data_IF_748699330222
#
_entry.id   IF_748699330222
#
_cell.length_a   1.000
_cell.length_b   1.000
_cell.length_c   1.000
_cell.angle_alpha   90.00
_cell.angle_beta   90.00
_cell.angle_gamma   90.00
#
_symmetry.space_group_name_H-M   'P 1'
#
loop_
_entity.id
_entity.type
_entity.pdbx_description
1 polymer ?
#
# COMPACT_ATOMS: atom_id res chain seq x y z
N UNK A 1 -32.02 1.36 -10.55
CA UNK A 1 -32.52 0.01 -10.45
C UNK A 1 -30.68 -0.79 -9.60
N UNK A 2 -30.43 -0.43 -8.58
CA UNK A 2 -29.18 -1.02 -7.93
C UNK A 2 -29.74 -2.05 -7.13
N UNK A 3 -30.04 -3.19 -7.60
CA UNK A 3 -30.89 -4.38 -6.91
C UNK A 3 -30.18 -5.34 -7.26
N UNK A 4 -29.25 -6.00 -6.39
CA UNK A 4 -28.85 -7.56 -6.16
C UNK A 4 -27.12 -7.45 -6.42
N UNK A 5 -26.17 -6.74 -5.84
CA UNK A 5 -24.77 -7.02 -5.76
C UNK A 5 -24.36 -7.93 -4.20
N UNK A 6 -25.17 -8.54 -3.59
CA UNK A 6 -25.36 -8.91 -2.25
C UNK A 6 -26.30 -9.42 -1.61
N UNK A 7 -26.91 -10.19 -2.65
CA UNK A 7 -27.77 -11.64 -2.47
C UNK A 7 -27.57 -12.51 -1.59
N UNK A 8 -27.53 -12.98 -0.47
CA UNK A 8 -27.82 -13.59 0.58
C UNK A 8 -26.21 -14.98 0.93
N UNK A 9 -25.85 -15.43 1.56
CA UNK A 9 -25.09 -16.33 2.12
C UNK A 9 -23.44 -16.32 2.15
N UNK A 10 -22.94 -15.45 2.39
CA UNK A 10 -21.19 -15.92 2.96
C UNK A 10 -20.64 -15.44 1.96
N UNK A 11 -20.34 -13.61 1.68
CA UNK A 11 -19.51 -12.82 1.77
C UNK A 11 -18.26 -13.08 3.04
N UNK A 12 -17.67 -13.74 3.10
CA UNK A 12 -16.69 -13.90 4.60
C UNK A 12 -15.51 -13.54 4.04
N UNK A 13 -14.54 -12.79 5.13
CA UNK A 13 -13.40 -12.39 5.09
C UNK A 13 -12.93 -13.20 5.66
N UNK A 14 -11.05 -12.82 6.10
CA UNK A 14 -10.58 -13.39 7.08
C UNK A 14 -10.94 -12.57 8.59
N UNK A 15 -11.35 -13.73 9.31
CA UNK A 15 -11.41 -13.02 10.41
C UNK A 15 -10.34 -13.64 11.59
N UNK A 16 -9.69 -12.56 12.40
CA UNK A 16 -8.26 -13.03 13.34
C UNK A 16 -9.13 -12.27 14.63
N UNK A 17 -9.78 -13.12 15.24
CA UNK A 17 -10.96 -12.39 16.40
C UNK A 17 -10.09 -13.15 17.21
N UNK A 18 -9.60 -12.31 18.41
CA UNK A 18 -9.28 -12.85 19.83
C UNK A 18 -10.24 -12.27 20.70
N UNK A 19 -11.26 -13.20 21.48
CA UNK A 19 -11.85 -12.84 22.28
C UNK A 19 -11.74 -12.42 23.65
N UNK A 20 -10.31 -12.47 23.81
CA UNK A 20 -9.99 -12.30 25.26
C UNK A 20 -9.41 -10.44 25.59
N UNK A 21 -10.13 -9.52 24.56
CA UNK A 21 -9.59 -8.34 25.18
C UNK A 21 -10.96 -7.31 24.99
N UNK A 22 -10.77 -6.12 25.28
CA UNK A 22 -11.81 -4.63 25.08
C UNK A 22 -11.32 -4.33 23.85
N UNK A 23 -11.94 -4.80 22.98
CA UNK A 23 -11.24 -4.99 21.40
C UNK A 23 -11.41 -3.86 20.47
N UNK A 24 -10.53 -3.04 20.75
CA UNK A 24 -10.04 -2.03 19.23
C UNK A 24 -10.48 -2.41 18.23
N UNK A 25 -11.49 -2.18 17.52
CA UNK A 25 -11.54 -2.48 15.78
C UNK A 25 -11.02 -1.81 15.22
N UNK A 26 -10.04 -2.05 13.70
CA UNK A 26 -9.49 -1.69 12.77
C UNK A 26 -9.82 -1.92 11.55
N UNK A 27 -10.10 -1.13 10.46
CA UNK A 27 -10.07 -1.29 9.45
C UNK A 27 -9.11 -0.99 8.63
N UNK A 28 -8.40 -1.94 8.32
CA UNK A 28 -6.96 -1.81 7.00
C UNK A 28 -7.55 -1.40 5.63
N UNK A 29 -7.11 -0.60 5.07
CA UNK A 29 -7.90 -0.46 3.55
C UNK A 29 -6.79 -0.50 2.82
N UNK A 30 -6.11 -1.67 1.86
CA UNK A 30 -5.27 -1.93 1.41
C UNK A 30 -6.00 -1.13 -0.07
N UNK A 31 -5.79 -0.34 -0.22
CA UNK A 31 -5.98 0.65 -1.55
C UNK A 31 -4.74 0.59 -2.37
N UNK A 32 -5.27 0.15 -3.68
CA UNK A 32 -4.43 0.79 -4.80
C UNK A 32 -2.70 1.04 -4.79
N UNK A 33 -1.59 0.30 -4.61
CA UNK A 33 -0.19 0.59 -5.11
C UNK A 33 -0.24 1.71 -6.00
N UNK A 34 -0.68 3.29 -6.14
CA UNK A 34 -0.47 4.41 -6.98
C UNK A 34 0.25 5.12 -6.52
N UNK A 35 1.34 5.40 -6.60
CA UNK A 35 2.27 6.63 -5.82
C UNK A 35 2.15 7.51 -7.03
N UNK A 36 1.56 8.00 -8.00
CA UNK A 36 1.30 9.37 -8.85
C UNK A 36 0.37 9.13 -10.47
N UNK A 37 -0.20 10.29 -10.62
CA UNK A 37 -0.95 10.74 -11.43
C UNK A 37 -1.50 9.94 -12.25
N UNK A 38 -2.58 10.63 -12.60
CA UNK A 38 -3.79 10.38 -13.95
C UNK A 38 -2.86 10.20 -14.91
N UNK A 39 -3.32 8.69 -15.86
CA UNK A 39 -3.51 8.81 -17.07
C UNK A 39 -4.94 7.92 -17.64
N UNK A 40 -5.41 8.26 -18.34
CA UNK A 40 -6.40 7.47 -18.63
C UNK A 40 -5.94 6.76 -20.10
N UNK A 41 -6.00 5.39 -20.03
CA UNK A 41 -5.40 4.68 -21.44
C UNK A 41 -6.26 3.38 -21.74
N UNK A 42 -6.77 3.56 -22.62
CA UNK A 42 -7.97 2.86 -23.21
C UNK A 42 -7.58 0.84 -23.35
N UNK A 43 -9.01 0.16 -23.21
CA UNK A 43 -8.57 -1.38 -23.07
C UNK A 43 -8.12 -1.93 -24.34
N UNK A 44 -6.97 -3.18 -24.15
CA UNK A 44 -7.22 -3.89 -24.73
C UNK A 44 -7.51 -5.50 -24.01
N UNK A 45 -8.53 -6.55 -24.56
CA UNK A 45 -8.91 -7.59 -24.15
C UNK A 45 -8.03 -8.56 -24.50
N UNK A 46 -7.52 -9.79 -23.52
CA UNK A 46 -6.73 -9.96 -23.85
C UNK A 46 -6.75 -11.43 -22.76
N UNK A 47 -7.42 -12.50 -23.14
CA UNK A 47 -7.38 -14.01 -22.37
C UNK A 47 -6.21 -14.62 -22.49
N UNK A 48 -5.46 -13.93 -21.89
CA UNK A 48 -3.81 -14.88 -21.83
C UNK A 48 -3.62 -16.34 -20.60
N UNK A 49 -3.74 -17.51 -21.47
CA UNK A 49 -4.00 -19.10 -20.77
C UNK A 49 -2.77 -19.14 -20.19
N UNK A 50 -3.30 -18.86 -18.63
CA UNK A 50 -1.43 -19.45 -17.90
C UNK A 50 -1.09 -20.80 -17.80
N UNK A 51 -2.07 -21.87 -18.41
CA UNK A 51 -1.49 -23.32 -18.61
C UNK A 51 0.08 -23.60 -19.73
N UNK A 52 -0.50 -22.77 -20.49
CA UNK A 52 0.64 -22.49 -21.02
C UNK A 52 2.09 -21.83 -21.14
N UNK A 53 1.83 -21.06 -20.25
CA UNK A 53 3.17 -20.36 -19.50
C UNK A 53 3.65 -21.64 -18.33
N UNK A 54 3.11 -21.99 -17.72
CA UNK A 54 3.50 -23.29 -16.77
C UNK A 54 4.24 -23.94 -17.49
N UNK A 55 4.19 -24.84 -18.58
CA UNK A 55 4.81 -25.93 -20.06
C UNK A 55 6.20 -25.13 -20.17
N UNK A 56 6.32 -23.95 -20.66
CA UNK A 56 7.47 -23.40 -20.79
C UNK A 56 8.34 -23.51 -19.67
N UNK A 57 8.25 -22.88 -18.55
CA UNK A 57 8.55 -22.89 -17.58
C UNK A 57 9.34 -24.54 -16.95
N UNK A 58 8.70 -26.06 -17.17
CA UNK A 58 8.76 -26.92 -17.00
C UNK A 58 10.17 -27.03 -18.35
N UNK A 59 10.14 -26.61 -19.35
CA UNK A 59 10.84 -27.37 -20.44
C UNK A 59 12.54 -26.22 -20.59
N UNK A 60 12.41 -25.47 -20.02
CA UNK A 60 13.44 -24.57 -19.92
C UNK A 60 14.43 -24.97 -18.50
N UNK A 61 14.17 -25.75 -17.73
CA UNK A 61 14.63 -26.41 -16.83
C UNK A 61 14.99 -27.54 -17.34
N UNK A 62 14.38 -28.49 -17.72
CA UNK A 62 15.31 -29.57 -17.73
C UNK A 62 16.67 -29.33 -19.39
N UNK A 63 16.38 -28.27 -19.67
CA UNK A 63 17.69 -27.53 -20.72
C UNK A 63 19.07 -27.42 -20.24
N UNK A 64 19.22 -27.19 -18.55
CA UNK A 64 19.95 -26.58 -18.09
C UNK A 64 21.16 -27.47 -17.19
N UNK A 65 20.68 -28.48 -17.59
CA UNK A 65 21.79 -29.65 -17.19
C UNK A 65 22.41 -30.67 -18.34
N UNK A 66 23.05 -30.05 -18.78
CA UNK A 66 24.45 -30.51 -19.45
C UNK A 66 25.66 -29.37 -19.89
N UNK A 67 26.44 -29.64 -19.53
CA UNK A 67 27.48 -28.56 -19.44
C UNK A 67 28.38 -28.43 -18.35
N UNK A 68 29.16 -29.26 -17.96
CA UNK A 68 30.48 -29.31 -17.29
C UNK A 68 31.60 -28.78 -17.48
N UNK A 69 32.44 -27.62 -17.23
CA UNK A 69 33.83 -27.03 -17.56
C UNK A 69 34.51 -27.00 -15.91
N UNK A 70 35.80 -27.62 -15.68
CA UNK A 70 36.09 -27.65 -14.21
C UNK A 70 37.41 -26.41 -14.34
N UNK A 71 38.06 -26.53 -13.20
CA UNK A 71 39.51 -26.05 -12.91
C UNK A 71 39.36 -24.93 -12.19
N UNK A 72 40.27 -25.44 -10.91
CA UNK A 72 41.44 -24.66 -10.49
C UNK A 72 41.29 -23.46 -9.33
N UNK A 73 41.44 -23.85 -8.65
CA UNK A 73 42.63 -23.51 -6.94
C UNK A 73 42.52 -22.61 -6.19
N UNK A 74 42.25 -22.79 -5.37
CA UNK A 74 43.00 -22.36 -3.97
C UNK A 74 43.22 -20.65 -3.26
N UNK A 75 42.46 -20.62 -2.54
CA UNK A 75 42.92 -19.48 -1.34
C UNK A 75 41.79 -19.69 -0.24
N UNK A 76 42.15 -20.96 0.78
CA UNK A 76 42.18 -20.93 2.46
C UNK A 76 42.01 -20.19 3.15
N UNK A 77 41.28 -19.10 4.31
CA UNK A 77 41.83 -18.98 4.94
C UNK A 77 41.39 -19.22 6.22
N UNK A 78 41.12 -20.21 6.83
CA UNK A 78 40.43 -20.29 8.54
C UNK A 78 39.03 -20.38 8.54
N UNK A 79 38.61 -21.42 8.77
CA UNK A 79 37.29 -21.94 10.17
C UNK A 79 37.93 -21.71 11.32
N UNK A 80 37.02 -21.11 12.22
CA UNK A 80 36.82 -21.53 13.47
C UNK A 80 35.83 -20.67 14.27
N UNK A 81 34.24 -20.44 14.61
CA UNK A 81 33.66 -21.28 15.64
C UNK A 81 32.87 -21.06 16.16
N UNK A 82 31.48 -21.44 16.16
CA UNK A 82 30.14 -21.27 16.88
C UNK A 82 29.24 -20.65 15.99
N UNK A 83 28.29 -21.75 16.00
CA UNK A 83 27.18 -21.99 15.36
C UNK A 83 26.18 -21.05 16.32
N UNK A 84 25.10 -20.05 16.19
CA UNK A 84 23.86 -20.02 16.47
C UNK A 84 23.98 -18.70 16.82
N UNK A 85 22.28 -18.22 16.00
CA UNK A 85 22.12 -16.59 16.35
C UNK A 85 22.84 -15.66 15.76
N UNK A 86 22.50 -15.64 14.08
CA UNK A 86 22.74 -14.01 13.88
C UNK A 86 21.78 -13.99 12.68
N UNK A 87 20.89 -13.28 13.30
CA UNK A 87 20.44 -12.17 12.46
C UNK A 87 19.57 -12.80 11.27
N UNK A 88 18.29 -13.12 11.28
CA UNK A 88 17.31 -13.14 10.32
C UNK A 88 16.46 -11.73 11.22
N UNK A 89 16.84 -10.86 10.59
CA UNK A 89 16.69 -9.55 10.62
C UNK A 89 15.14 -9.28 9.84
N UNK A 90 14.26 -9.59 10.49
CA UNK A 90 12.44 -9.34 10.18
C UNK A 90 12.53 -8.10 10.00
N UNK A 91 12.48 -7.79 8.71
CA UNK A 91 12.94 -6.63 7.36
C UNK A 91 11.54 -6.26 7.61
N UNK A 92 10.34 -6.91 7.68
CA UNK A 92 8.88 -6.39 7.09
C UNK A 92 8.13 -5.05 8.28
N UNK A 93 8.79 -4.15 7.96
CA UNK A 93 7.99 -2.45 8.74
C UNK A 93 7.66 -2.16 7.60
N UNK A 94 6.52 -2.40 6.87
CA UNK A 94 5.41 -2.11 6.18
C UNK A 94 4.33 -1.51 7.55
N UNK A 95 3.47 -1.08 7.36
CA UNK A 95 2.41 -0.83 8.24
C UNK A 95 1.29 -1.93 7.80
N UNK A 96 1.06 -2.41 6.80
CA UNK A 96 0.41 -3.08 5.91
C UNK A 96 1.21 -4.41 6.69
N UNK A 97 2.54 -4.91 7.07
CA UNK A 97 3.41 -6.05 7.46
C UNK A 97 3.45 -5.96 9.09
N UNK A 98 3.15 -4.69 10.04
CA UNK A 98 2.94 -5.00 11.33
C UNK A 98 1.71 -4.76 11.90
N UNK A 99 0.63 -4.78 11.12
CA UNK A 99 -0.86 -4.91 11.18
C UNK A 99 -0.65 -6.64 11.04
N UNK A 100 -0.34 -6.73 10.01
CA UNK A 100 -0.60 -8.46 9.44
C UNK A 100 -0.08 -9.41 10.71
N UNK A 101 -0.65 -10.44 11.18
CA UNK A 101 -0.71 -11.17 12.13
C UNK A 101 0.59 -12.65 11.61
N UNK A 102 0.86 -12.56 10.00
CA UNK A 102 1.75 -13.51 9.80
C UNK A 102 2.48 -12.95 8.47
N UNK A 103 3.93 -12.94 8.59
CA UNK A 103 4.34 -13.11 7.50
C UNK A 103 4.67 -14.21 6.49
N UNK A 104 5.19 -13.74 5.26
CA UNK A 104 5.59 -14.43 4.27
C UNK A 104 7.00 -15.14 4.19
N UNK A 105 7.24 -16.07 4.34
CA UNK A 105 8.96 -15.96 4.89
C UNK A 105 9.69 -16.51 3.50
N UNK A 106 10.18 -16.32 3.08
CA UNK A 106 11.36 -16.58 1.96
C UNK A 106 12.52 -17.47 2.37
N UNK A 107 12.69 -18.81 2.10
CA UNK A 107 13.67 -19.65 2.28
C UNK A 107 14.81 -19.34 1.28
N UNK A 108 15.87 -18.44 1.49
CA UNK A 108 16.84 -17.87 -0.11
C UNK A 108 17.01 -18.88 -1.23
N UNK A 109 16.23 -19.94 -1.21
CA UNK A 109 16.21 -20.91 -2.36
C UNK A 109 14.86 -21.07 -2.14
N UNK A 110 13.96 -20.29 -2.16
CA UNK A 110 12.50 -20.65 -2.85
C UNK A 110 12.36 -21.42 -4.48
N UNK A 111 11.83 -22.83 -3.93
CA UNK A 111 11.78 -23.47 -5.47
C UNK A 111 10.20 -23.70 -5.79
N UNK A 112 9.62 -22.71 -6.10
CA UNK A 112 8.17 -22.49 -6.26
C UNK A 112 6.87 -23.25 -5.67
N UNK A 113 7.42 -23.69 -4.36
CA UNK A 113 6.51 -24.82 -3.57
C UNK A 113 5.45 -23.62 -2.98
N UNK A 114 4.41 -23.65 -2.42
CA UNK A 114 3.69 -22.87 -1.69
C UNK A 114 4.52 -22.50 -0.17
N UNK A 115 4.59 -20.95 -0.39
CA UNK A 115 5.56 -20.16 0.68
C UNK A 115 4.87 -20.75 2.12
N UNK A 116 5.96 -21.14 3.13
CA UNK A 116 5.64 -20.84 4.53
C UNK A 116 5.28 -19.18 5.07
N UNK A 117 4.07 -19.56 6.04
CA UNK A 117 3.37 -18.28 6.92
C UNK A 117 4.08 -18.51 8.42
N UNK A 118 4.85 -17.53 8.94
CA UNK A 118 5.31 -17.40 9.93
C UNK A 118 4.24 -16.16 10.98
N UNK A 119 4.42 -16.56 12.12
CA UNK A 119 3.56 -15.47 13.05
C UNK A 119 4.65 -14.35 13.39
N UNK A 120 4.15 -13.29 13.05
CA UNK A 120 5.06 -11.79 13.36
C UNK A 120 4.30 -11.53 15.11
N UNK A 121 5.59 -11.01 15.64
CA UNK A 121 6.00 -11.29 16.84
C UNK A 121 5.67 -9.65 17.34
N UNK A 122 5.18 -8.95 16.43
CA UNK A 122 4.78 -7.39 16.73
C UNK A 122 3.94 -6.98 16.09
N UNK A 123 2.99 -8.18 15.67
CA UNK A 123 1.52 -7.75 15.18
C UNK A 123 0.76 -6.83 16.17
N UNK A 124 -0.41 -6.35 15.21
CA UNK A 124 -1.66 -5.30 15.99
C UNK A 124 -2.69 -6.07 16.09
N UNK A 125 -2.28 -7.42 15.93
CA UNK A 125 -3.74 -8.20 16.44
C UNK A 125 -2.99 -9.09 17.37
N UNK A 126 -2.17 -8.57 18.22
CA UNK A 126 -2.13 -9.11 19.81
C UNK A 126 -2.68 -8.53 20.61
N UNK A 127 -3.28 -7.05 20.55
CA UNK A 127 -3.70 -6.26 21.23
C UNK A 127 -5.31 -5.61 20.27
N UNK A 128 -5.72 -5.74 19.34
CA UNK A 128 -6.72 -5.48 18.71
C UNK A 128 -7.38 -6.52 17.76
N UNK A 129 -8.61 -6.65 17.02
CA UNK A 129 -9.63 -7.48 15.90
C UNK A 129 -9.51 -6.46 14.90
N UNK A 130 -8.97 -6.96 13.95
CA UNK A 130 -8.56 -6.31 12.92
C UNK A 130 -9.48 -6.99 11.52
N UNK A 131 -10.39 -5.94 10.57
CA UNK A 131 -10.32 -6.29 9.66
C UNK A 131 -9.74 -5.68 8.22
N UNK A 132 -9.28 -6.76 7.84
CA UNK A 132 -8.41 -6.67 6.14
C UNK A 132 -9.91 -6.52 5.38
N UNK A 133 -10.06 -5.16 4.79
CA UNK A 133 -10.62 -4.53 3.97
C UNK A 133 -10.10 -4.54 2.27
N UNK A 134 -10.17 -5.36 1.18
CA UNK A 134 -10.11 -5.60 -0.51
C UNK A 134 -10.92 -4.32 -0.62
N UNK A 135 -10.27 -3.16 -0.72
CA UNK A 135 -11.41 -1.85 -1.42
C UNK A 135 -10.48 -0.73 -2.00
N UNK A 136 -10.87 -0.58 -3.23
CA UNK A 136 -12.48 -1.10 -4.00
C UNK A 136 -12.55 -2.23 -5.06
N UNK A 137 -13.55 -2.48 -5.40
CA UNK A 137 -13.68 -3.34 -6.19
C UNK A 137 -12.78 -3.51 -7.57
N UNK A 138 -12.61 -4.83 -7.44
CA UNK A 138 -11.06 -4.94 -8.26
C UNK A 138 -9.63 -5.59 -7.48
N UNK A 139 -10.18 -5.09 -5.72
CA UNK A 139 -8.69 -4.77 -5.60
C UNK A 139 -8.72 -6.34 -4.81
N UNK A 140 -7.52 -6.79 -4.58
CA UNK A 140 -7.61 -8.45 -4.43
C UNK A 140 -8.59 -9.53 -4.59
N UNK A 141 -9.32 -9.61 -3.62
CA UNK A 141 -10.16 -10.86 -4.21
C UNK A 141 -11.68 -9.99 -4.21
N UNK A 142 -11.93 -8.75 -3.66
CA UNK A 142 -13.07 -7.92 -4.26
C UNK A 142 -13.55 -7.77 -5.54
N UNK A 143 -14.94 -8.26 -6.15
CA UNK A 143 -15.11 -8.46 -7.45
C UNK A 143 -16.88 -7.80 -7.33
N UNK A 144 -16.98 -7.46 -8.40
CA UNK A 144 -18.32 -7.02 -9.01
C UNK A 144 -19.33 -8.52 -10.09
N UNK A 145 -20.15 -8.47 -9.89
CA UNK A 145 -20.69 -9.44 -10.84
C UNK A 145 -21.25 -8.81 -11.96
N UNK A 146 -21.35 -7.37 -12.32
CA UNK A 146 -21.45 -6.81 -13.78
C UNK A 146 -20.24 -5.69 -14.06
N UNK A 147 -20.07 -5.40 -15.20
CA UNK A 147 -19.15 -4.86 -15.42
C UNK A 147 -18.65 -3.29 -15.64
N UNK A 148 -20.55 -2.52 -15.23
CA UNK A 148 -20.21 -1.19 -14.46
C UNK A 148 -20.05 -1.15 -13.00
N UNK A 149 -19.97 -1.98 -12.21
CA UNK A 149 -19.57 -2.15 -10.70
C UNK A 149 -17.85 -1.89 -10.52
N UNK A 150 -17.05 -1.73 -11.31
CA UNK A 150 -15.45 -1.68 -11.53
C UNK A 150 -15.22 -0.20 -11.74
N UNK A 151 -16.02 0.13 -12.28
CA UNK A 151 -15.85 1.92 -12.59
C UNK A 151 -16.18 2.52 -11.64
N UNK A 152 -15.13 3.04 -10.50
CA UNK A 152 -15.22 3.46 -9.55
C UNK A 152 -14.60 5.04 -8.97
N UNK A 153 -15.12 6.25 -8.17
CA UNK A 153 -14.04 7.15 -7.80
C UNK A 153 -14.57 6.68 -6.18
N UNK A 154 -13.43 7.76 -5.74
CA UNK A 154 -13.71 7.97 -4.67
C UNK A 154 -14.59 7.96 -3.31
N UNK A 155 -15.71 8.80 -4.26
CA UNK A 155 -17.21 9.04 -3.39
C UNK A 155 -17.61 8.24 -3.26
N UNK A 156 -17.51 6.79 -4.68
CA UNK A 156 -18.18 5.97 -4.75
C UNK A 156 -17.31 4.90 -3.70
N UNK A 157 -15.99 4.43 -3.70
CA UNK A 157 -15.19 3.65 -3.02
C UNK A 157 -15.69 3.99 -1.19
N UNK A 158 -15.79 5.41 -0.39
CA UNK A 158 -16.32 5.69 0.21
C UNK A 158 -17.70 5.32 0.86
N UNK A 159 -18.67 5.39 0.00
CA UNK A 159 -19.80 4.84 -0.08
C UNK A 159 -19.86 3.31 0.06
N UNK A 160 -19.34 2.70 -0.92
CA UNK A 160 -19.34 0.89 -1.08
C UNK A 160 -18.62 0.64 0.56
N UNK A 161 -17.61 1.24 1.05
CA UNK A 161 -16.92 0.69 1.99
C UNK A 161 -17.71 0.66 3.29
N UNK A 162 -18.76 2.17 3.74
CA UNK A 162 -19.43 2.74 4.83
C UNK A 162 -20.63 1.32 4.50
N UNK A 163 -20.96 1.27 3.79
CA UNK A 163 -22.20 0.20 3.36
C UNK A 163 -21.61 -1.17 3.79
N UNK A 164 -20.31 -1.67 3.78
CA UNK A 164 -19.84 -2.82 3.81
C UNK A 164 -19.62 -2.95 5.40
N UNK A 165 -19.06 -2.07 6.14
CA UNK A 165 -19.20 -1.90 7.53
C UNK A 165 -20.62 -1.80 8.53
N UNK A 166 -21.36 -1.26 7.80
CA UNK A 166 -22.61 -1.43 8.17
C UNK A 166 -23.28 -2.59 8.07
N UNK A 167 -23.07 -3.39 7.01
CA UNK A 167 -23.61 -4.55 6.72
C UNK A 167 -22.73 -5.64 7.76
N UNK A 168 -21.80 -6.12 7.62
CA UNK A 168 -20.72 -6.57 8.62
C UNK A 168 -21.22 -6.24 9.88
N UNK A 169 -21.16 -5.45 10.41
CA UNK A 169 -21.43 -5.15 11.71
C UNK A 169 -23.08 -5.89 12.10
N UNK A 170 -24.18 -5.46 11.11
CA UNK A 170 -25.33 -6.30 11.49
C UNK A 170 -25.39 -7.88 11.27
N UNK A 171 -24.53 -7.91 10.62
CA UNK A 171 -24.40 -9.43 10.52
C UNK A 171 -23.51 -10.23 11.69
N UNK A 172 -22.70 -9.48 12.78
CA UNK A 172 -22.00 -9.12 13.76
C UNK A 172 -22.24 -8.69 14.70
N UNK A 173 -23.52 -8.80 15.22
CA UNK A 173 -23.83 -7.74 16.50
C UNK A 173 -23.20 -8.28 17.82
N UNK A 174 -22.10 -9.11 17.87
CA UNK A 174 -21.43 -9.05 18.88
C UNK A 174 -20.14 -7.94 19.39
N UNK A 175 -20.20 -7.39 18.39
CA UNK A 175 -19.28 -6.09 18.32
C UNK A 175 -19.67 -4.93 18.09
N UNK A 176 -20.98 -4.70 18.24
CA UNK A 176 -21.35 -3.05 17.95
C UNK A 176 -20.99 -2.53 19.27
N UNK A 177 -20.63 -3.19 20.30
CA UNK A 177 -20.02 -2.27 21.26
C UNK A 177 -18.95 -1.92 21.67
N UNK A 178 -17.77 -2.53 20.66
CA UNK A 178 -16.54 -2.48 20.66
C UNK A 178 -15.92 -1.24 20.06
N UNK A 179 -14.74 -0.53 20.81
CA UNK A 179 -14.32 0.61 20.15
C UNK A 179 -13.72 0.43 18.54
N UNK A 180 -14.36 1.21 17.98
CA UNK A 180 -14.35 1.09 16.38
C UNK A 180 -13.22 2.80 16.55
N UNK A 181 -11.98 1.94 15.58
CA UNK A 181 -11.21 2.80 15.04
C UNK A 181 -11.15 2.69 13.22
N UNK A 182 -10.83 3.24 12.15
CA UNK A 182 -9.92 3.30 10.99
C UNK A 182 -8.70 3.48 10.56
N UNK A 183 -8.21 2.49 10.48
CA UNK A 183 -6.77 2.50 9.67
C UNK A 183 -6.57 2.60 8.10
N UNK A 184 -5.09 3.34 7.82
CA UNK A 184 -4.72 2.92 6.65
C UNK A 184 -3.41 3.33 6.41
N UNK A 185 -3.12 3.35 5.67
CA UNK A 185 -2.05 4.29 4.99
C UNK A 185 -1.68 4.53 3.26
N UNK A 186 -0.31 5.34 3.19
CA UNK A 186 -0.31 5.75 2.02
C UNK A 186 -1.90 6.74 1.17
N UNK A 187 -2.17 5.92 0.30
CA UNK A 187 -3.59 6.90 -0.75
C UNK A 187 -4.53 6.45 -0.08
N UNK A 188 -4.95 5.80 1.04
CA UNK A 188 -5.96 5.43 2.20
C UNK A 188 -5.75 6.84 2.85
N UNK A 189 -4.82 7.91 2.85
CA UNK A 189 -5.37 9.29 3.37
C UNK A 189 -6.18 10.09 2.72
N UNK A 190 -6.67 10.09 1.19
CA UNK A 190 -8.17 10.11 0.96
C UNK A 190 -9.36 10.02 1.33
N UNK A 191 -9.55 8.20 1.54
CA UNK A 191 -10.98 7.89 1.29
C UNK A 191 -11.08 7.48 2.90
N UNK A 192 -10.17 7.62 3.51
CA UNK A 192 -10.61 7.27 5.25
C UNK A 192 -11.03 8.52 6.03
N UNK A 193 -9.95 9.45 5.73
CA UNK A 193 -10.75 10.72 6.73
C UNK A 193 -12.50 11.12 5.88
N UNK A 194 -12.84 10.61 4.64
CA UNK A 194 -13.93 10.97 4.58
C UNK A 194 -15.09 9.79 4.57
N UNK A 195 -14.70 8.34 5.19
CA UNK A 195 -15.29 7.23 5.65
C UNK A 195 -15.58 7.19 7.28
N UNK A 196 -14.11 8.39 7.90
CA UNK A 196 -14.57 8.48 9.27
C UNK A 196 -15.69 9.61 9.22
N UNK A 197 -15.47 10.41 8.66
CA UNK A 197 -16.36 11.94 8.68
C UNK A 197 -18.12 10.80 8.12
N UNK A 198 -18.31 10.23 7.16
CA UNK A 198 -19.42 9.27 7.02
C UNK A 198 -19.83 8.34 8.06
N UNK A 199 -18.65 8.08 9.28
CA UNK A 199 -19.47 6.99 10.31
C UNK A 199 -19.86 8.07 11.49
N UNK A 200 -19.28 9.17 11.92
CA UNK A 200 -19.25 9.70 12.38
C UNK A 200 -20.62 10.60 12.40
N UNK A 201 -20.93 11.11 11.08
CA UNK A 201 -22.17 11.84 11.07
C UNK A 201 -23.67 10.85 10.80
N UNK A 202 -23.44 9.04 11.01
CA UNK A 202 -23.97 8.32 11.14
C UNK A 202 -25.53 8.08 9.82
N UNK A 203 -24.74 8.66 8.29
CA UNK A 203 -25.30 9.20 7.71
C UNK A 203 -27.02 8.14 7.96
N UNK A 204 -28.03 9.38 8.10
CA UNK A 204 -29.20 9.43 7.63
C UNK A 204 -29.36 10.06 6.43
N UNK A 205 -29.61 9.38 5.53
CA UNK A 205 -30.02 9.88 4.20
C UNK A 205 -29.15 9.70 3.03
N UNK A 206 -28.91 8.48 2.61
CA UNK A 206 -28.48 8.37 1.10
C UNK A 206 -29.50 6.73 0.88
N UNK A 207 -31.24 7.03 1.08
CA UNK A 207 -32.16 6.22 -0.02
C UNK A 207 -33.03 7.15 -0.40
N UNK A 208 -32.58 8.02 -1.50
CA UNK A 208 -33.37 8.18 -2.14
C UNK A 208 -34.30 7.54 -3.20
N UNK A 209 -35.04 6.68 -2.51
CA UNK A 209 -35.60 5.32 -3.00
C UNK A 209 -36.22 4.41 -2.21
N UNK A 210 -36.93 4.72 -1.09
CA UNK A 210 -37.81 3.58 -0.27
C UNK A 210 -36.92 2.32 0.06
N UNK A 211 -36.49 2.84 1.38
CA UNK A 211 -36.92 1.76 2.38
C UNK A 211 -35.75 2.94 3.60
N UNK A 212 -36.45 3.51 4.57
CA UNK A 212 -35.09 4.06 5.60
C UNK A 212 -34.38 2.96 6.00
N UNK A 213 -33.32 2.19 5.54
CA UNK A 213 -32.63 1.34 6.17
C UNK A 213 -32.13 2.47 7.30
N UNK A 214 -32.03 1.23 8.57
CA UNK A 214 -31.47 2.03 9.71
C UNK A 214 -30.18 1.54 9.94
N UNK A 215 -29.23 2.37 9.29
CA UNK A 215 -27.42 1.66 9.60
C UNK A 215 -26.81 1.57 11.17
N UNK A 216 -26.34 0.84 11.40
CA UNK A 216 -26.15 0.65 12.83
C UNK A 216 -25.14 1.68 13.14
N UNK A 217 -25.81 2.09 14.42
CA UNK A 217 -24.74 2.48 15.49
C UNK A 217 -23.04 2.25 15.18
N UNK A 218 -22.47 2.55 15.34
CA UNK A 218 -20.64 2.28 15.31
C UNK A 218 -20.42 3.74 16.44
N UNK A 219 -19.84 2.38 17.16
CA UNK A 219 -18.77 2.80 18.48
C UNK A 219 -17.56 3.78 17.70
N UNK A 220 -17.57 4.72 16.72
CA UNK A 220 -16.20 5.28 16.52
C UNK A 220 -15.55 5.80 17.47
N UNK A 221 -14.10 6.10 17.95
CA UNK A 221 -13.16 6.78 18.92
C UNK A 221 -11.96 7.17 18.59
N UNK A 222 -11.88 6.89 16.53
CA UNK A 222 -11.01 7.17 16.39
C UNK A 222 -10.08 6.89 14.62
N UNK A 223 -9.06 7.13 14.50
CA UNK A 223 -8.58 7.06 13.13
C UNK A 223 -7.50 7.21 13.15
N UNK A 224 -6.28 6.42 12.57
CA UNK A 224 -5.27 5.85 12.38
C UNK A 224 -4.35 6.11 11.07
N UNK A 225 -3.59 6.93 10.53
CA UNK A 225 -2.77 6.99 9.34
C UNK A 225 -1.33 6.73 9.20
N UNK A 226 -0.70 5.82 8.73
CA UNK A 226 0.38 5.86 8.16
C UNK A 226 0.93 6.42 6.82
N UNK A 227 1.88 7.12 6.65
CA UNK A 227 2.06 8.19 5.80
C UNK A 227 1.38 8.58 4.24
N UNK A 228 0.22 8.97 5.12
CA UNK A 228 -1.05 9.20 4.19
C UNK A 228 -0.85 10.72 2.65
N UNK A 229 -1.16 10.33 1.55
CA UNK A 229 -1.33 11.14 0.89
C UNK A 229 -2.64 11.78 1.42
N UNK A 230 -2.24 12.82 1.93
CA UNK A 230 -3.73 13.73 2.03
C UNK A 230 -3.87 14.75 1.24
N UNK A 231 -3.10 15.65 0.45
CA UNK A 231 -3.24 16.51 -0.73
C UNK A 231 -2.41 16.22 -1.66
N UNK A 232 -2.60 16.45 -3.01
CA UNK A 232 -1.68 15.99 -4.04
C UNK A 232 -0.87 16.91 -4.01
N UNK A 233 -1.12 18.03 -4.11
CA UNK A 233 -0.01 19.20 -4.40
C UNK A 233 0.78 19.36 -3.04
N UNK A 234 0.11 19.08 -2.09
CA UNK A 234 1.33 19.63 -0.70
C UNK A 234 1.90 18.14 -0.46
N UNK A 235 1.47 16.91 -0.74
CA UNK A 235 2.78 15.78 -0.58
C UNK A 235 3.80 15.54 -1.95
N UNK A 236 3.35 15.79 -2.99
CA UNK A 236 4.03 15.67 -4.28
C UNK A 236 4.89 16.98 -3.94
N UNK A 237 4.64 18.04 -3.64
CA UNK A 237 5.98 19.08 -3.43
C UNK A 237 6.37 18.98 -2.42
N UNK A 238 6.44 18.66 -1.50
CA UNK A 238 7.13 18.01 -0.55
C UNK A 238 8.67 17.11 -1.05
N UNK A 239 8.55 16.50 -1.71
CA UNK A 239 9.50 15.24 -2.22
C UNK A 239 11.31 16.47 -2.21
N UNK A 240 10.64 17.34 -3.33
CA UNK A 240 11.83 18.22 -3.68
C UNK A 240 12.67 18.80 -2.28
N UNK A 241 12.21 19.39 -1.14
CA UNK A 241 12.53 19.76 -0.06
C UNK A 241 13.17 18.70 1.11
N UNK A 242 12.38 17.38 0.62
CA UNK A 242 12.38 16.09 1.84
C UNK A 242 14.52 15.61 0.94
N UNK A 243 14.47 15.57 -0.38
CA UNK A 243 15.07 15.03 -1.27
C UNK A 243 16.39 15.68 -0.86
N UNK A 244 16.84 17.12 -0.56
CA UNK A 244 17.54 17.69 -0.35
C UNK A 244 18.21 17.42 0.96
N UNK A 245 16.50 17.21 2.28
CA UNK A 245 17.38 16.72 3.63
C UNK A 245 18.00 15.89 4.04
N UNK A 246 17.88 14.79 2.78
CA UNK A 246 18.35 13.12 2.20
C UNK A 246 19.20 13.67 2.05
N UNK A 247 19.90 14.58 1.42
CA UNK A 247 21.33 15.07 0.69
C UNK A 247 20.99 14.35 -0.64
N UNK A 248 20.12 13.72 -1.13
CA UNK A 248 19.66 12.99 -2.39
C UNK A 248 20.12 14.31 -3.40
N UNK A 249 19.62 15.16 -3.38
CA UNK A 249 20.35 16.79 -4.30
C UNK A 249 21.52 17.55 -3.28
N UNK A 250 21.92 18.24 -4.41
CA UNK A 250 23.04 19.40 -3.77
C UNK A 250 22.02 20.75 -3.66
N UNK A 251 23.12 21.07 -2.33
CA UNK A 251 22.67 22.84 -2.41
C UNK A 251 22.25 23.62 -3.11
N UNK A 252 23.24 23.58 -4.32
CA UNK A 252 23.04 24.16 -5.37
C UNK A 252 21.94 23.90 -5.81
N UNK A 253 21.46 22.70 -6.54
CA UNK A 253 20.29 22.31 -7.67
C UNK A 253 19.38 22.61 -6.33
N UNK A 254 19.37 22.65 -5.16
CA UNK A 254 18.00 22.67 -4.98
C UNK A 254 17.38 24.44 -4.57
N UNK A 255 18.77 24.94 -4.49
CA UNK A 255 18.77 26.84 -4.15
C UNK A 255 18.11 27.11 -5.76
N UNK A 256 18.54 26.59 -6.95
CA UNK A 256 18.28 26.79 -8.16
C UNK A 256 16.79 26.31 -8.49
N UNK A 257 16.35 25.32 -8.17
CA UNK A 257 14.92 24.68 -8.34
C UNK A 257 14.34 25.77 -7.77
N UNK A 258 13.94 26.25 -6.32
CA UNK A 258 13.57 26.33 -5.27
C UNK A 258 13.20 28.36 -5.75
N UNK A 259 14.13 28.55 -6.80
CA UNK A 259 14.32 30.18 -6.94
C UNK A 259 13.29 30.01 -8.23
N UNK A 260 14.13 28.79 -9.13
CA UNK A 260 13.66 29.17 -10.51
C UNK A 260 11.86 28.70 -10.55
N UNK A 261 11.80 27.64 -9.80
CA UNK A 261 10.40 27.40 -10.02
C UNK A 261 9.22 27.73 -8.78
N UNK A 262 9.91 28.66 -7.82
CA UNK A 262 9.30 29.72 -6.77
C UNK A 262 8.50 29.05 -6.03
N UNK A 263 9.38 27.56 -5.69
CA UNK A 263 8.58 26.36 -4.76
C UNK A 263 7.67 25.91 -4.91
N UNK A 264 7.23 25.85 -6.64
CA UNK A 264 6.43 24.69 -6.97
C UNK A 264 7.05 24.10 -7.75
N UNK A 265 7.73 23.12 -7.63
CA UNK A 265 7.96 21.74 -7.89
C UNK A 265 6.86 20.61 -8.84
N UNK A 266 5.76 20.90 -8.73
CA UNK A 266 4.60 19.77 -9.33
C UNK A 266 3.69 20.33 -10.36
N UNK A 267 3.34 21.86 -10.32
CA UNK A 267 2.41 22.65 -11.56
C UNK A 267 3.68 23.64 -12.15
N UNK A 268 4.46 23.06 -12.77
CA UNK A 268 5.87 23.58 -13.52
C UNK A 268 5.67 23.78 -14.43
N UNK A 269 5.94 25.07 -14.92
CA UNK A 269 5.39 25.90 -16.15
C UNK A 269 6.16 25.70 -17.53
N UNK A 270 6.03 24.90 -18.60
CA UNK A 270 6.78 24.65 -19.47
C UNK A 270 7.70 25.78 -20.12
N UNK A 271 7.42 26.70 -19.84
CA UNK A 271 8.07 28.06 -20.45
C UNK A 271 9.42 28.64 -19.43
N UNK A 272 9.67 28.12 -18.38
CA UNK A 272 10.43 28.22 -17.47
C UNK A 272 11.41 27.50 -17.45
N UNK A 273 12.68 27.59 -18.66
CA UNK A 273 13.55 26.40 -19.30
C UNK A 273 14.02 26.44 -17.42
N UNK A 274 14.33 27.05 -16.85
CA UNK A 274 15.45 26.54 -15.87
C UNK A 274 14.92 25.96 -14.67
N UNK A 275 13.47 26.40 -14.01
CA UNK A 275 12.92 25.43 -13.41
C UNK A 275 12.53 24.30 -14.21
N UNK A 276 12.10 23.84 -15.47
CA UNK A 276 12.19 22.48 -16.20
C UNK A 276 13.59 21.68 -16.13
N UNK A 277 14.71 22.23 -16.27
CA UNK A 277 15.82 21.98 -16.72
C UNK A 277 16.09 21.57 -14.92
N UNK A 278 15.92 22.39 -13.67
CA UNK A 278 16.30 21.82 -12.40
C UNK A 278 15.18 20.51 -11.95
N UNK A 279 14.25 20.70 -12.45
CA UNK A 279 13.38 19.60 -11.98
C UNK A 279 13.67 18.02 -12.66
N UNK A 280 14.37 18.49 -13.69
CA UNK A 280 14.40 17.06 -14.57
C UNK A 280 15.62 16.83 -14.15
N UNK A 281 16.67 17.23 -13.62
CA UNK A 281 17.94 16.72 -12.87
C UNK A 281 17.74 16.46 -11.82
N UNK A 282 16.63 16.80 -11.16
CA UNK A 282 16.35 16.17 -9.49
C UNK A 282 15.35 15.12 -9.84
N UNK A 283 14.60 14.70 -10.64
CA UNK A 283 14.06 13.74 -11.00
C UNK A 283 14.79 12.45 -12.19
N UNK A 284 16.42 12.58 -12.82
CA UNK A 284 17.16 12.19 -12.78
C UNK A 284 17.91 11.47 -11.88
N UNK A 285 18.24 12.14 -10.80
CA UNK A 285 19.21 12.09 -9.36
C UNK A 285 18.29 11.18 -8.64
N UNK A 286 16.95 10.85 -8.77
CA UNK A 286 16.08 10.35 -7.58
C UNK A 286 15.61 8.97 -8.53
N UNK A 287 15.67 8.76 -9.92
CA UNK A 287 15.62 7.78 -10.92
C UNK A 287 15.61 6.08 -10.15
N UNK A 288 16.70 6.41 -9.71
CA UNK A 288 17.36 4.89 -9.13
C UNK A 288 17.16 4.39 -6.88
N UNK A 289 16.35 5.63 -7.02
CA UNK A 289 16.24 5.28 -5.53
C UNK A 289 14.79 4.63 -5.15
N UNK A 290 14.88 3.86 -4.33
CA UNK A 290 13.21 3.17 -3.91
C UNK A 290 13.05 4.45 -2.96
N UNK A 291 11.45 5.09 -3.67
CA UNK A 291 11.10 6.07 -2.93
C UNK A 291 9.94 5.91 -1.65
N UNK A 292 9.68 4.63 -1.95
CA UNK A 292 9.23 4.20 -0.46
C UNK A 292 9.92 4.10 0.92
N UNK A 293 11.11 4.00 0.21
CA UNK A 293 12.48 3.91 1.37
C UNK A 293 13.43 3.92 0.79
N UNK A 294 14.01 5.32 0.91
CA UNK A 294 15.36 5.84 0.29
C UNK A 294 16.37 4.62 0.61
N UNK A 295 16.45 3.96 2.21
CA UNK A 295 18.16 3.45 2.55
C UNK A 295 17.75 2.18 1.96
N UNK A 296 16.81 1.52 1.36
CA UNK A 296 16.75 -0.03 0.66
C UNK A 296 16.74 0.72 -0.61
N UNK A 297 17.70 -1.02 -1.66
CA UNK A 297 18.05 -0.96 -2.93
C UNK A 297 16.21 -0.72 -3.62
N UNK A 298 16.96 0.01 -5.28
CA UNK A 298 15.73 0.01 -5.80
C UNK A 298 15.53 -1.28 -6.59
N UNK A 299 14.45 -2.05 -6.24
CA UNK A 299 14.53 -3.81 -6.62
C UNK A 299 13.61 -3.67 -8.14
N UNK A 300 13.82 -3.02 -9.32
CA UNK A 300 13.52 -3.49 -10.42
C UNK A 300 12.98 -5.11 -10.48
N UNK A 301 12.08 -5.58 -10.49
CA UNK A 301 11.67 -6.71 -11.18
C UNK A 301 12.00 -6.67 -12.70
N UNK A 302 12.97 -7.56 -12.84
CA UNK A 302 13.59 -7.02 -14.30
C UNK A 302 12.77 -7.48 -15.55
N UNK A 303 12.50 -6.29 -16.12
CA UNK A 303 12.44 -6.18 -17.49
C UNK A 303 13.73 -5.30 -18.12
N UNK A 304 14.45 -5.44 -19.28
CA UNK A 304 16.05 -4.72 -19.72
C UNK A 304 14.68 -4.41 -20.95
N UNK A 305 14.63 -3.25 -20.44
CA UNK A 305 14.22 -2.30 -21.54
C UNK A 305 15.23 -1.44 -21.87
N UNK A 306 15.43 -0.53 -23.72
CA UNK A 306 16.37 0.19 -23.87
C UNK A 306 15.93 1.71 -22.96
N UNK A 307 16.81 2.18 -22.98
CA UNK A 307 17.04 3.65 -22.61
C UNK A 307 16.69 4.56 -23.47
N UNK A 308 15.17 4.59 -24.04
CA UNK A 308 15.08 5.76 -25.09
C UNK A 308 13.69 5.57 -25.17
N UNK A 309 12.91 5.26 -23.92
CA UNK A 309 11.16 5.50 -23.93
C UNK A 309 10.77 6.43 -22.45
N UNK A 310 11.48 7.16 -22.15
CA UNK A 310 11.99 7.68 -21.11
C UNK A 310 11.51 9.41 -21.19
N UNK A 311 11.41 9.80 -22.27
CA UNK A 311 10.70 11.10 -22.47
C UNK A 311 9.77 11.92 -22.13
N UNK A 312 8.80 11.39 -22.09
CA UNK A 312 7.21 11.85 -22.86
C UNK A 312 6.50 11.69 -21.39
N UNK A 313 6.76 11.26 -19.78
CA UNK A 313 5.95 10.70 -18.58
C UNK A 313 6.49 10.98 -17.35
N UNK A 314 5.96 12.35 -16.82
CA UNK A 314 5.85 12.43 -15.67
C UNK A 314 5.61 11.55 -14.70
N UNK A 315 5.93 11.06 -13.73
CA UNK A 315 6.08 10.09 -13.19
C UNK A 315 5.41 8.81 -13.23
N UNK A 316 5.67 7.77 -13.57
CA UNK A 316 5.15 6.50 -13.46
C UNK A 316 5.52 5.46 -12.88
N UNK A 317 4.37 5.21 -12.55
CA UNK A 317 4.36 3.88 -11.95
C UNK A 317 4.63 2.48 -12.81
N UNK A 318 5.15 1.69 -11.98
CA UNK A 318 5.75 0.29 -12.48
C UNK A 318 4.38 -0.73 -12.75
N UNK A 319 4.20 -1.27 -13.86
CA UNK A 319 3.47 -2.30 -14.50
C UNK A 319 4.22 -3.38 -13.80
N UNK A 320 3.51 -4.07 -13.00
CA UNK A 320 4.13 -5.64 -12.44
C UNK A 320 3.60 -6.49 -13.13
N UNK A 321 4.18 -6.71 -14.52
CA UNK A 321 4.43 -8.19 -15.19
C UNK A 321 4.77 -9.15 -14.23
N UNK A 322 4.05 -9.95 -13.68
CA UNK A 322 4.41 -11.52 -13.09
C UNK A 322 5.29 -12.25 -13.71
N UNK A 323 5.87 -12.24 -14.90
CA UNK A 323 6.67 -12.71 -15.73
C UNK A 323 7.90 -12.68 -15.30
N UNK A 324 8.52 -13.70 -14.37
CA UNK A 324 9.21 -13.91 -12.97
C UNK A 324 10.57 -14.13 -14.15
N UNK A 325 11.44 -13.64 -14.35
CA UNK A 325 13.38 -13.76 -13.90
C UNK A 325 14.12 -13.11 -12.38
N UNK A 326 13.87 -14.41 -11.76
CA UNK A 326 14.70 -14.15 -10.80
C UNK A 326 16.43 -14.14 -11.43
N UNK A 327 16.81 -13.12 -11.12
CA UNK A 327 18.36 -12.34 -10.14
C UNK A 327 18.85 -13.04 -9.86
N UNK A 328 19.94 -14.28 -10.20
CA UNK A 328 20.29 -15.19 -9.07
C UNK A 328 21.59 -14.67 -8.26
N UNK A 329 21.86 -13.39 -8.62
CA UNK A 329 22.68 -12.53 -7.73
C UNK A 329 21.92 -12.04 -6.32
N UNK A 330 22.63 -13.07 -5.39
CA UNK A 330 22.46 -13.18 -3.70
C UNK A 330 23.02 -11.36 -3.08
N UNK A 331 23.43 -10.55 -4.02
CA UNK A 331 24.14 -9.67 -3.43
C UNK A 331 23.13 -8.50 -2.55
N UNK A 332 21.86 -8.78 -3.12
CA UNK A 332 21.34 -7.61 -1.85
C UNK A 332 19.44 -8.12 -1.88
N UNK A 333 19.11 -8.10 -0.74
CA UNK A 333 17.58 -8.37 -0.39
C UNK A 333 16.85 -7.44 -0.60
N UNK A 334 15.24 -7.87 -1.43
CA UNK A 334 14.44 -7.00 -1.85
C UNK A 334 12.88 -7.27 -1.05
N UNK A 335 12.46 -6.16 -0.55
CA UNK A 335 10.95 -5.99 0.35
C UNK A 335 10.61 -6.26 -1.09
N UNK A 336 10.38 -6.25 -2.46
CA UNK A 336 9.00 -6.49 -3.54
C UNK A 336 9.47 -7.98 -3.50
N UNK A 337 10.07 -8.64 -3.02
CA UNK A 337 10.27 -10.15 -2.94
C UNK A 337 8.96 -11.29 -2.36
N UNK A 338 8.94 -10.32 -0.77
CA UNK A 338 7.79 -10.64 -0.02
C UNK A 338 6.60 -10.72 -0.37
N UNK A 339 6.09 -9.51 -1.36
CA UNK A 339 4.95 -9.56 -2.16
C UNK A 339 4.85 -10.44 -2.88
N UNK A 340 5.64 -11.08 -3.78
CA UNK A 340 5.79 -11.73 -4.88
C UNK A 340 5.13 -13.40 -4.11
N UNK A 341 6.11 -13.58 -2.97
CA UNK A 341 5.53 -14.42 -2.39
C UNK A 341 3.73 -15.17 -1.69
N UNK A 342 3.87 -13.62 -1.39
CA UNK A 342 2.14 -13.45 -0.95
C UNK A 342 1.02 -13.30 -2.66
N UNK A 343 1.89 -13.10 -3.35
CA UNK A 343 1.29 -13.41 -4.80
C UNK A 343 0.57 -14.52 -4.88
N UNK A 344 2.29 -16.08 -4.96
CA UNK A 344 2.02 -17.25 -5.00
C UNK A 344 1.06 -18.17 -4.07
N UNK A 345 1.62 -17.09 -3.24
CA UNK A 345 0.99 -17.83 -1.44
C UNK A 345 -1.02 -17.81 -1.69
N UNK A 346 -1.75 -16.51 -2.25
CA UNK A 346 -2.66 -16.11 -2.08
C UNK A 346 -3.35 -17.09 -3.79
N UNK A 347 -2.96 -16.87 -4.86
CA UNK A 347 -2.97 -17.95 -5.77
C UNK A 347 -3.12 -19.21 -5.44
N UNK A 348 -2.77 -19.91 -5.02
CA UNK A 348 -2.74 -20.96 -4.23
C UNK A 348 -4.15 -21.60 -4.11
N UNK A 349 -4.26 -22.71 -4.92
CA UNK A 349 -5.80 -23.18 -4.89
C UNK A 349 -6.92 -23.82 -3.54
N UNK A 350 -5.72 -24.12 -2.74
CA UNK A 350 -5.76 -24.31 -1.22
C UNK A 350 -6.30 -23.69 -0.44
N UNK A 351 -5.43 -22.37 -0.44
CA UNK A 351 -5.45 -21.28 -0.06
C UNK A 351 -6.91 -20.31 -0.35
N UNK A 352 -6.78 -20.35 -1.74
CA UNK A 352 -8.31 -19.48 -2.27
C UNK A 352 -9.43 -20.89 -1.17
N UNK A 353 -9.75 -21.91 -1.64
CA UNK A 353 -10.66 -22.57 -0.50
C UNK A 353 -10.72 -22.72 0.76
N UNK A 354 -9.65 -22.24 1.49
CA UNK A 354 -9.30 -22.23 3.04
C UNK A 354 -10.39 -20.96 3.41
N UNK A 355 -9.82 -19.58 2.74
CA UNK A 355 -10.27 -18.19 2.36
C UNK A 355 -11.74 -18.22 1.96
N UNK A 356 -12.29 -19.29 1.62
CA UNK A 356 -13.43 -19.48 0.96
C UNK A 356 -13.80 -18.22 -0.42
N UNK A 357 -12.54 -18.06 -1.15
CA UNK A 357 -12.93 -17.07 -1.85
C UNK A 357 -13.62 -17.93 -3.47
N UNK A 358 -14.65 -17.18 -3.61
CA UNK A 358 -15.72 -17.47 -4.63
C UNK A 358 -14.84 -18.07 -6.05
N UNK A 359 -15.33 -19.37 -6.64
CA UNK A 359 -14.78 -19.89 -7.66
C UNK A 359 -15.57 -19.04 -9.09
N UNK A 360 -14.49 -18.71 -9.82
CA UNK A 360 -15.12 -17.99 -11.16
C UNK A 360 -15.25 -16.40 -10.69
N UNK A 361 -14.99 -15.80 -9.97
CA UNK A 361 -14.96 -14.30 -9.79
C UNK A 361 -13.83 -13.71 -9.99
N UNK A 362 -12.79 -14.13 -9.48
CA UNK A 362 -11.25 -13.59 -9.64
C UNK A 362 -10.44 -14.45 -10.06
N UNK A 363 -9.58 -13.95 -11.21
CA UNK A 363 -8.83 -15.03 -12.37
C UNK A 363 -7.51 -15.09 -11.38
N UNK A 364 -6.62 -14.14 -11.03
CA UNK A 364 -5.66 -14.03 -10.52
C UNK A 364 -5.83 -12.74 -9.34
N UNK A 365 -5.61 -13.06 -8.01
CA UNK A 365 -5.37 -12.06 -7.33
C UNK A 365 -3.73 -11.33 -7.28
N UNK A 366 -4.01 -9.79 -7.03
CA UNK A 366 -2.90 -9.24 -7.28
C UNK A 366 -2.67 -8.39 -6.07
N UNK A 367 -1.97 -8.13 -5.66
CA UNK A 367 -1.60 -7.26 -4.15
C UNK A 367 -2.47 -5.90 -4.94
N UNK A 368 -1.94 -5.41 -5.61
CA UNK A 368 -1.59 -3.92 -6.24
C UNK A 368 -2.09 -3.74 -7.69
N UNK A 369 -3.51 -3.72 -8.13
CA UNK A 369 -3.94 -4.01 -9.45
C UNK A 369 -3.99 -2.72 -10.28
N UNK A 370 -2.85 -2.32 -10.99
CA UNK A 370 -2.89 -0.75 -11.34
C UNK A 370 -4.14 -0.75 -12.75
N UNK A 371 -4.42 -2.02 -13.09
CA UNK A 371 -5.39 -1.59 -14.10
C UNK A 371 -7.27 -2.19 -13.77
N UNK A 372 -7.35 -1.56 -12.65
CA UNK A 372 -8.45 -1.24 -11.61
C UNK A 372 -9.26 0.21 -12.90
N UNK A 373 -10.21 0.50 -12.78
CA UNK A 373 -10.82 1.52 -13.27
C UNK A 373 -11.52 2.31 -12.72
N UNK A 374 -10.32 3.36 -11.82
CA UNK A 374 -10.24 4.19 -10.89
C UNK A 374 -10.46 5.58 -11.08
N UNK A 375 -11.26 6.32 -10.38
CA UNK A 375 -10.96 7.77 -10.76
C UNK A 375 -10.95 8.62 -9.56
N UNK A 376 -9.49 9.48 -9.79
CA UNK A 376 -9.19 10.01 -8.54
C UNK A 376 -9.61 11.08 -8.36
N UNK A 377 -11.06 11.34 -8.08
CA UNK A 377 -12.12 12.43 -7.85
C UNK A 377 -11.46 13.71 -6.99
N UNK A 378 -11.05 13.09 -5.88
CA UNK A 378 -10.57 13.86 -4.82
C UNK A 378 -9.00 14.61 -4.42
N UNK A 379 -8.84 15.53 -4.82
CA UNK A 379 -7.09 15.92 -4.47
C UNK A 379 -7.29 16.45 -2.99
N UNK A 380 -7.58 16.18 -2.37
CA UNK A 380 -7.47 16.82 -0.95
C UNK A 380 -8.59 16.21 -0.14
N UNK A 381 -7.88 16.23 1.18
CA UNK A 381 -9.14 15.43 2.44
C UNK A 381 -8.32 16.52 3.56
N UNK A 382 -7.55 17.66 3.49
CA UNK A 382 -7.46 18.15 4.79
C UNK A 382 -8.22 18.88 5.63
N UNK A 383 -9.71 19.30 4.90
CA UNK A 383 -10.94 19.86 5.40
C UNK A 383 -11.66 18.61 5.92
N UNK A 384 -11.69 17.71 5.87
CA UNK A 384 -12.40 16.18 6.24
C UNK A 384 -11.51 15.90 7.82
N UNK A 385 -10.15 16.09 7.28
CA UNK A 385 -9.40 16.49 9.25
C UNK A 385 -9.56 17.77 9.76
N UNK A 386 -10.06 18.97 9.27
CA UNK A 386 -10.34 19.67 9.85
C UNK A 386 -11.78 19.81 10.49
N UNK A 387 -12.87 19.37 9.80
CA UNK A 387 -13.70 18.73 10.71
C UNK A 387 -13.75 17.88 11.78
N UNK A 388 -13.06 17.06 11.31
CA UNK A 388 -12.51 15.27 12.26
C UNK A 388 -11.92 16.42 13.76
N UNK A 389 -11.57 17.19 13.77
CA UNK A 389 -10.59 18.10 14.97
C UNK A 389 -11.22 18.63 15.51
N UNK A 390 -12.52 18.82 14.86
CA UNK A 390 -13.56 19.63 15.83
C UNK A 390 -14.60 18.80 16.37
N UNK A 391 -14.05 17.26 16.70
CA UNK A 391 -15.21 16.01 17.51
C UNK A 391 -14.44 15.90 18.77
N UNK A 392 -15.00 14.58 19.25
CA UNK A 392 -14.81 14.44 20.68
C UNK A 392 -13.50 12.76 19.78
N UNK A 393 -13.13 12.91 18.56
CA UNK A 393 -12.17 11.50 17.76
C UNK A 393 -10.95 12.14 18.39
N UNK A 394 -9.91 11.06 18.54
CA UNK A 394 -8.40 10.63 18.09
C UNK A 394 -8.20 10.34 17.01
N UNK A 395 -7.09 11.04 16.46
CA UNK A 395 -6.03 10.90 15.20
C UNK A 395 -5.08 10.55 16.02
N UNK A 396 -4.22 10.01 14.95
CA UNK A 396 -3.02 8.99 15.08
C UNK A 396 -2.75 9.44 13.64
N UNK A 397 -2.02 10.24 13.21
CA UNK A 397 -0.83 10.52 11.88
C UNK A 397 0.65 10.33 12.29
N UNK A 398 1.10 9.39 11.88
CA UNK A 398 2.47 8.73 11.37
C UNK A 398 2.89 9.16 10.21
N UNK A 399 4.90 8.84 9.63
CA UNK A 399 5.17 9.19 8.81
C UNK A 399 6.41 8.09 8.99
N UNK A 400 6.93 7.24 8.21
CA UNK A 400 8.33 6.59 8.33
C UNK A 400 9.28 7.88 7.44
N UNK A 401 10.21 8.12 8.56
CA UNK A 401 11.30 9.54 8.15
C UNK A 401 11.59 9.31 6.87
N UNK A 402 11.72 8.36 6.44
CA UNK A 402 12.70 7.81 5.05
C UNK A 402 11.71 7.47 3.95
N UNK A 403 10.42 7.95 4.08
CA UNK A 403 9.33 7.80 2.61
C UNK A 403 9.70 9.07 2.20
N UNK A 404 10.24 8.83 0.69
CA UNK A 404 10.16 9.64 -0.11
C UNK A 404 9.01 9.75 -1.23
N UNK A 405 8.00 9.06 -1.22
CA UNK A 405 6.51 8.84 -1.64
C UNK A 405 5.99 9.45 -1.22
N UNK A 406 5.62 9.22 0.27
CA UNK A 406 4.68 10.48 0.78
C UNK A 406 5.53 11.04 2.23
N UNK A 407 6.26 11.95 2.05
CA UNK A 407 7.30 12.53 2.99
C UNK A 407 6.68 13.07 3.82
N UNK A 408 7.12 13.14 5.42
CA UNK A 408 6.56 13.79 6.72
C UNK A 408 6.85 15.11 6.61
N UNK A 409 7.60 15.63 5.54
CA UNK A 409 7.01 16.94 5.55
C UNK A 409 6.10 17.64 4.95
N UNK A 410 5.45 16.57 3.74
CA UNK A 410 3.88 17.01 3.33
C UNK A 410 2.79 17.09 4.35
N UNK A 411 3.17 15.76 5.35
CA UNK A 411 2.64 15.44 6.53
C UNK A 411 1.94 16.58 7.38
N UNK A 412 3.50 16.69 8.08
CA UNK A 412 3.33 17.92 8.76
C UNK A 412 3.11 19.57 8.48
N UNK A 413 3.15 19.64 6.81
CA UNK A 413 2.70 21.15 6.41
C UNK A 413 1.01 21.02 6.23
N UNK A 414 0.57 20.00 5.96
CA UNK A 414 -1.13 19.93 6.09
C UNK A 414 -1.33 19.94 7.30
N UNK A 415 -0.85 19.42 8.41
CA UNK A 415 -1.08 19.12 9.76
C UNK A 415 -1.24 20.68 10.02
N UNK A 416 -0.24 21.46 10.12
CA UNK A 416 0.26 23.15 10.56
C UNK A 416 -1.57 23.77 9.60
N UNK A 417 -1.82 23.60 8.68
CA UNK A 417 -2.86 24.16 8.11
C UNK A 417 -4.44 24.32 9.28
N UNK A 418 -4.21 23.08 9.91
CA UNK A 418 -5.30 22.91 10.56
C UNK A 418 -5.48 23.47 12.14
N UNK A 419 -4.37 24.58 12.03
CA UNK A 419 -3.94 25.25 13.23
C UNK A 419 -5.24 25.20 14.62
N UNK A 420 -4.48 23.72 14.96
CA UNK A 420 -4.65 22.98 16.23
C UNK A 420 -3.94 23.54 17.41
N UNK A 421 -4.38 23.80 18.58
CA UNK A 421 -3.16 24.47 19.91
C UNK A 421 -2.51 23.29 20.37
N UNK A 422 -1.49 23.33 20.00
CA UNK A 422 -0.23 22.51 20.80
C UNK A 422 -0.43 22.47 22.02
N UNK A 423 -0.64 21.10 22.27
CA UNK A 423 -0.91 20.88 23.73
C UNK A 423 0.68 20.24 24.58
N UNK A 424 1.18 19.55 23.42
CA UNK A 424 2.95 19.06 23.90
C UNK A 424 3.27 19.87 22.56
N UNK A 425 4.90 20.02 23.33
CA UNK A 425 6.23 19.99 22.65
C UNK A 425 6.86 19.30 22.15
N UNK A 426 7.66 19.33 21.15
CA UNK A 426 7.94 18.25 20.01
C UNK A 426 9.05 17.52 21.04
N UNK A 427 8.83 16.45 21.00
CA UNK A 427 9.92 15.51 22.14
C UNK A 427 10.06 14.13 21.20
N UNK A 428 11.32 13.12 21.59
CA UNK A 428 11.50 11.91 21.48
C UNK A 428 10.20 11.18 21.94
N UNK A 429 9.92 9.97 21.40
CA UNK A 429 9.69 8.84 21.94
C UNK A 429 10.41 8.11 22.10
N UNK A 430 10.00 6.49 22.83
CA UNK A 430 10.84 5.66 23.10
C UNK A 430 10.28 3.99 22.73
N UNK A 431 11.27 2.85 22.05
CA UNK A 431 11.25 1.71 22.38
C UNK A 431 12.33 0.84 23.18
N UNK A 432 11.70 -0.06 24.02
CA UNK A 432 12.59 -0.63 24.59
C UNK A 432 14.15 0.19 25.35
N UNK A 433 13.88 1.49 25.52
CA UNK A 433 15.13 2.54 25.70
C UNK A 433 15.70 3.10 24.84
N UNK A 434 15.47 2.66 23.61
CA UNK A 434 15.82 3.03 22.24
C UNK A 434 15.21 4.34 21.75
N UNK A 435 15.95 5.98 20.99
CA UNK A 435 14.84 6.20 20.59
C UNK A 435 14.21 5.84 19.17
N UNK A 436 12.78 6.07 19.39
CA UNK A 436 12.28 5.79 18.18
C UNK A 436 11.59 6.68 16.73
N UNK A 437 11.68 7.84 17.18
CA UNK A 437 11.16 8.56 16.58
C UNK A 437 10.91 10.33 17.45
#
# INVERSE_FOLDING_TARGET
>A
MVQNAWDNEEGRMFHLINDDHDAMFMIDLCFFCSSGSNVEEEFYDGDDDWDSHYQLYKDGMDAGMDGGWGGGRDGEFYHDGDEGSRDAIDRNHDSEGIAAPINVHDNQNYNGSLPSLHYNPYAWTQGLNIIYVDAPVGTGFSYSTTQEGYYIDDYEAVSQIYQFLSKWLLAHPQYFENMLYVGGDSYSGIPLPMIVQEIFNGKLGFDAGNQAGTYPFMNLRGYVLGNPKTDDFLDDNSRVPFAHRLTLISDELFESAKESCNGDYVNVNENNTQCVSDIQEIDELLLQINLMQVLEPNCQTASPRSGKEYLNRRYLEEDIDESLLVQTSSAYWCREYNYVLAGVWANDKSVRAALNVRNGTIGVWKRCNSSIAYTKTVTSTVDYHRNLSNTNLRALIYSGDHDLSVTHLGTQYWISLLNLTQYEIWRTWYVDGQVAG
#
